data_IF_664767828580
#
_entry.id   IF_664767828580
#
_cell.length_a   1.000
_cell.length_b   1.000
_cell.length_c   1.000
_cell.angle_alpha   90.00
_cell.angle_beta   90.00
_cell.angle_gamma   90.00
#
_symmetry.space_group_name_H-M   'P 1'
#
loop_
_entity.id
_entity.type
_entity.pdbx_description
1 polymer ?
#
# COMPACT_ATOMS: atom_id res chain seq x y z
N UNK A 1 27.46 -30.88 18.27
CA UNK A 1 25.97 -29.56 18.20
C UNK A 1 25.88 -28.79 17.27
N UNK A 2 25.36 -29.03 16.15
CA UNK A 2 25.26 -28.99 14.96
C UNK A 2 24.25 -27.22 14.32
N UNK A 3 24.41 -26.46 14.64
CA UNK A 3 23.17 -24.89 14.34
C UNK A 3 22.68 -25.57 13.27
N UNK A 4 21.19 -25.63 12.87
CA UNK A 4 20.76 -25.05 11.68
C UNK A 4 20.93 -24.05 11.32
N UNK A 5 21.74 -23.78 10.14
CA UNK A 5 21.66 -22.74 9.67
C UNK A 5 20.24 -22.44 8.77
N UNK A 6 19.46 -21.26 9.57
CA UNK A 6 18.02 -20.60 8.33
C UNK A 6 18.41 -19.90 7.38
N UNK A 7 18.30 -20.73 6.07
CA UNK A 7 18.76 -20.03 4.85
C UNK A 7 16.89 -19.16 4.75
N UNK A 8 16.97 -17.40 4.99
CA UNK A 8 16.36 -16.92 4.67
C UNK A 8 16.18 -16.77 3.32
N UNK A 9 15.21 -17.72 2.44
CA UNK A 9 15.23 -17.49 1.11
C UNK A 9 14.84 -16.12 0.64
N UNK A 10 15.96 -14.96 0.54
CA UNK A 10 15.47 -13.59 0.62
C UNK A 10 14.83 -13.24 -1.27
N UNK A 11 13.53 -13.68 -0.85
CA UNK A 11 12.58 -13.34 -1.66
C UNK A 11 13.05 -11.68 -1.55
N UNK A 12 13.60 -11.06 -2.74
CA UNK A 12 13.82 -9.91 -3.18
C UNK A 12 12.82 -8.03 -2.06
N UNK A 13 14.19 -7.92 -1.58
CA UNK A 13 13.11 -6.72 -0.53
C UNK A 13 12.66 -5.78 -1.09
N UNK A 14 12.97 -5.96 -2.71
CA UNK A 14 12.37 -4.69 -3.59
C UNK A 14 11.01 -5.31 -4.38
N UNK A 15 10.67 -6.49 -4.13
CA UNK A 15 8.83 -7.00 -4.33
C UNK A 15 8.48 -6.77 -3.63
N UNK A 16 8.19 -7.37 -1.96
CA UNK A 16 7.89 -6.83 -0.96
C UNK A 16 7.03 -5.64 -0.50
N UNK A 17 8.14 -4.53 -0.61
CA UNK A 17 7.82 -3.44 -0.13
C UNK A 17 6.94 -2.40 -1.05
N UNK A 18 6.89 -2.52 -2.50
CA UNK A 18 5.72 -2.00 -3.06
C UNK A 18 4.01 -2.52 -2.88
N UNK A 19 4.49 -3.66 -2.79
CA UNK A 19 3.21 -4.36 -2.35
C UNK A 19 2.83 -4.45 -0.78
N UNK A 20 3.47 -4.19 0.07
CA UNK A 20 3.18 -3.79 1.42
C UNK A 20 2.69 -2.54 1.36
N UNK A 21 3.37 -1.72 0.40
CA UNK A 21 2.82 -0.18 0.43
C UNK A 21 1.32 -0.25 0.12
N UNK A 22 1.32 -0.69 -1.02
CA UNK A 22 -0.02 -1.29 -1.41
C UNK A 22 -1.30 -1.14 -0.98
N UNK A 23 -1.24 -2.39 -0.10
CA UNK A 23 -1.71 -2.50 0.78
C UNK A 23 -2.30 -1.77 1.73
N UNK A 24 -1.19 -1.20 2.86
CA UNK A 24 -1.45 -0.43 3.34
C UNK A 24 -2.22 1.26 2.94
N UNK A 25 -1.94 1.67 1.35
CA UNK A 25 -2.30 2.37 0.79
C UNK A 25 -4.18 2.69 0.56
N UNK A 26 -4.51 0.42 0.57
CA UNK A 26 -5.80 0.52 0.18
C UNK A 26 -6.54 0.51 1.56
N UNK A 27 -6.10 0.08 2.97
CA UNK A 27 -6.31 0.00 3.93
C UNK A 27 -6.33 1.80 4.69
N UNK A 28 -6.12 2.21 4.27
CA UNK A 28 -5.79 3.57 4.99
C UNK A 28 -7.25 4.35 4.40
N UNK A 29 -7.44 4.27 2.83
CA UNK A 29 -8.30 4.59 1.96
C UNK A 29 -9.83 4.20 2.68
N UNK A 30 -9.90 2.93 2.75
CA UNK A 30 -11.01 1.89 3.24
C UNK A 30 -11.58 2.79 4.83
N UNK A 31 -10.16 3.22 5.45
CA UNK A 31 -10.49 3.50 6.78
C UNK A 31 -10.74 5.16 7.04
N UNK A 32 -11.23 5.61 5.78
CA UNK A 32 -11.38 7.29 5.41
C UNK A 32 -10.34 7.69 5.82
N UNK A 33 -8.90 7.30 6.02
CA UNK A 33 -8.28 8.58 6.03
C UNK A 33 -8.29 9.95 5.25
N UNK A 34 -7.74 11.07 5.59
CA UNK A 34 -8.00 12.12 5.28
C UNK A 34 -6.71 11.60 4.31
N UNK A 35 -7.52 12.69 2.46
CA UNK A 35 -5.86 12.37 1.58
C UNK A 35 -4.74 12.80 2.46
N UNK A 36 -4.60 14.49 2.92
CA UNK A 36 -4.22 14.92 3.09
C UNK A 36 -2.59 14.01 4.42
N UNK A 37 -3.43 13.30 4.91
CA UNK A 37 -2.44 12.63 5.56
C UNK A 37 -2.08 11.27 5.17
N UNK A 38 -3.08 10.59 4.16
CA UNK A 38 -1.91 9.30 3.13
C UNK A 38 -1.02 10.10 2.66
N UNK A 39 -1.18 11.47 2.01
CA UNK A 39 -0.33 11.98 1.49
C UNK A 39 1.20 12.10 2.31
N UNK A 40 1.02 12.92 3.19
CA UNK A 40 1.97 13.14 4.37
C UNK A 40 2.55 11.80 4.72
N UNK A 41 2.23 10.68 4.94
CA UNK A 41 2.47 9.58 5.28
C UNK A 41 3.72 8.64 3.87
N UNK A 42 2.92 8.79 2.68
CA UNK A 42 3.79 8.31 1.61
C UNK A 42 4.92 9.09 0.93
N UNK A 43 4.57 11.17 1.65
CA UNK A 43 5.98 11.82 1.70
C UNK A 43 7.04 11.32 2.39
N UNK A 44 6.48 11.39 3.97
CA UNK A 44 7.94 10.81 5.00
C UNK A 44 8.19 9.15 4.47
N UNK A 45 7.69 8.69 3.79
CA UNK A 45 8.29 7.03 3.56
C UNK A 45 8.97 7.28 2.07
N UNK A 46 8.60 8.42 1.10
CA UNK A 46 9.77 8.29 0.06
C UNK A 46 11.17 8.67 0.36
N UNK A 47 11.48 9.10 1.37
CA UNK A 47 12.68 9.39 1.79
C UNK A 47 13.87 7.81 1.89
N UNK A 48 13.30 7.33 2.49
CA UNK A 48 14.02 5.71 2.90
C UNK A 48 13.01 4.43 2.53
N UNK A 49 12.03 4.59 1.53
CA UNK A 49 11.46 3.43 1.10
C UNK A 49 10.68 4.07 -0.33
N UNK A 50 11.00 4.26 -1.43
CA UNK A 50 10.31 5.10 -2.00
C UNK A 50 9.51 4.04 -2.84
N UNK A 51 9.55 2.63 -3.23
CA UNK A 51 8.68 1.80 -3.31
C UNK A 51 7.54 1.52 -2.42
N UNK A 52 7.38 1.57 -1.16
CA UNK A 52 6.39 1.26 -0.24
C UNK A 52 5.69 2.94 -0.47
N UNK A 53 6.30 3.95 -0.80
CA UNK A 53 5.55 4.98 -0.80
C UNK A 53 4.94 5.18 -1.83
N UNK A 54 5.38 4.36 -3.10
CA UNK A 54 4.90 4.71 -4.57
C UNK A 54 3.48 3.71 -4.17
N UNK A 55 3.66 2.54 -3.95
CA UNK A 55 2.89 1.15 -3.51
C UNK A 55 1.73 1.51 -2.47
N UNK A 56 2.14 2.86 -2.05
CA UNK A 56 0.75 3.27 -0.96
C UNK A 56 0.36 4.36 -1.62
N UNK A 57 0.87 5.48 -2.44
CA UNK A 57 -0.31 6.18 -3.25
C UNK A 57 -0.77 5.60 -4.30
N UNK A 58 -0.29 4.20 -5.02
CA UNK A 58 -1.51 3.60 -6.00
C UNK A 58 -2.30 2.77 -5.10
N UNK A 59 -2.29 2.50 -3.98
CA UNK A 59 -3.60 1.52 -3.63
C UNK A 59 -4.40 2.33 -2.74
N UNK A 60 -3.66 3.20 -2.25
CA UNK A 60 -4.95 4.43 -1.72
C UNK A 60 -5.92 5.08 -2.71
N UNK A 61 -5.09 5.57 -4.01
CA UNK A 61 -5.89 5.80 -4.99
C UNK A 61 -6.86 4.81 -5.57
N UNK A 62 -6.36 3.58 -5.41
CA UNK A 62 -6.88 2.32 -6.42
C UNK A 62 -8.16 2.40 -5.38
N UNK A 63 -8.24 1.90 -3.87
CA UNK A 63 -9.08 2.00 -3.30
C UNK A 63 -10.45 3.10 -3.69
N UNK A 64 -10.32 4.39 -3.99
CA UNK A 64 -10.95 5.49 -3.75
C UNK A 64 -11.09 5.29 -5.11
N UNK A 65 -11.12 4.47 -6.24
CA UNK A 65 -11.73 4.33 -7.36
C UNK A 65 -12.59 3.38 -7.60
N UNK A 66 -12.18 1.96 -6.82
CA UNK A 66 -13.23 0.98 -6.51
C UNK A 66 -14.19 1.87 -5.47
N UNK A 67 -14.51 2.23 -4.78
CA UNK A 67 -15.43 2.42 -4.17
C UNK A 67 -16.47 3.35 -4.90
N UNK A 68 -15.98 4.59 -5.61
CA UNK A 68 -16.64 5.47 -6.66
C UNK A 68 -17.31 4.55 -7.71
N UNK A 69 -16.79 3.88 -8.06
CA UNK A 69 -17.05 2.80 -9.39
C UNK A 69 -18.16 2.20 -9.01
N UNK A 70 -18.47 1.50 -7.61
CA UNK A 70 -19.26 0.85 -6.71
C UNK A 70 -20.77 2.07 -6.73
N UNK A 71 -20.31 2.75 -5.83
CA UNK A 71 -21.34 3.94 -5.97
C UNK A 71 -22.02 4.71 -6.75
N UNK A 72 -21.53 4.72 -8.35
CA UNK A 72 -22.04 4.91 -9.49
C UNK A 72 -22.85 3.57 -10.06
N UNK A 73 -22.62 2.65 -9.90
CA UNK A 73 -23.61 1.03 -10.57
C UNK A 73 -24.58 1.28 -9.29
N UNK A 74 -24.67 1.60 -8.16
CA UNK A 74 -25.71 1.40 -7.10
C UNK A 74 -26.84 2.44 -7.40
N UNK A 75 -26.03 4.08 -8.26
CA UNK A 75 -27.03 4.98 -8.98
C UNK A 75 -28.01 4.93 -9.80
N UNK A 76 -27.01 3.75 -11.01
CA UNK A 76 -27.95 3.67 -11.99
C UNK A 76 -28.95 2.54 -12.19
N UNK A 77 -27.99 1.66 -11.03
CA UNK A 77 -29.32 0.56 -10.65
C UNK A 77 -30.88 0.58 -10.42
#
# INVERSE_FOLDING_TARGET
>A
MTMPTFTTDATSADDNSYNAGYFDGELDAISKLPARQAHDRASMADQYDRLWAQGYADGYLHQIQVTHALAQNEQTA
#
